data_IF_419843712034
#
_entry.id   IF_419843712034
#
_cell.length_a   1.000
_cell.length_b   1.000
_cell.length_c   1.000
_cell.angle_alpha   90.00
_cell.angle_beta   90.00
_cell.angle_gamma   90.00
#
_symmetry.space_group_name_H-M   'P 1'
#
loop_
_entity.id
_entity.type
_entity.pdbx_description
1 polymer ?
#
# COMPACT_ATOMS: atom_id res chain seq x y z
N UNK A 1 35.81 -8.16 4.59
CA UNK A 1 33.90 -7.88 4.23
C UNK A 1 33.28 -8.71 5.04
N UNK A 2 32.53 -8.74 6.17
CA UNK A 2 31.37 -9.25 6.73
C UNK A 2 30.32 -9.29 6.67
N UNK A 3 29.44 -10.14 5.77
CA UNK A 3 28.47 -10.23 5.08
C UNK A 3 27.54 -10.67 6.13
N UNK A 4 26.71 -9.69 6.82
CA UNK A 4 25.94 -9.56 8.09
C UNK A 4 24.62 -10.68 7.46
N UNK A 5 24.81 -11.58 7.50
CA UNK A 5 23.24 -12.04 7.39
C UNK A 5 22.34 -11.88 8.36
N UNK A 6 21.35 -11.30 7.74
CA UNK A 6 20.36 -10.66 8.73
C UNK A 6 19.33 -12.12 8.28
N UNK A 7 19.20 -12.87 9.72
CA UNK A 7 18.29 -13.93 9.49
C UNK A 7 16.92 -13.63 8.84
N UNK A 8 16.30 -14.60 8.71
CA UNK A 8 14.68 -14.38 7.61
C UNK A 8 14.00 -14.43 8.78
N UNK A 9 14.00 -14.31 9.99
CA UNK A 9 13.02 -13.69 11.11
C UNK A 9 12.81 -12.26 11.14
N UNK A 10 14.44 -11.47 10.93
CA UNK A 10 14.71 -9.86 11.17
C UNK A 10 13.76 -9.45 9.55
N UNK A 11 14.14 -10.40 8.33
CA UNK A 11 13.04 -9.80 7.01
C UNK A 11 11.73 -9.76 7.60
N UNK A 12 11.05 -11.05 8.22
CA UNK A 12 9.45 -11.30 8.03
C UNK A 12 9.30 -10.01 8.86
N UNK A 13 9.84 -9.31 9.65
CA UNK A 13 9.92 -8.34 10.93
C UNK A 13 9.36 -6.69 10.27
N UNK A 14 10.09 -7.01 8.75
CA UNK A 14 9.65 -5.72 7.98
C UNK A 14 8.54 -5.92 6.75
N UNK A 15 7.63 -6.58 6.90
CA UNK A 15 6.54 -6.20 6.04
C UNK A 15 5.72 -5.44 6.28
N UNK A 16 5.53 -4.39 5.57
CA UNK A 16 4.43 -2.93 5.82
C UNK A 16 3.39 -3.42 5.56
N UNK A 17 2.60 -3.54 6.93
CA UNK A 17 1.02 -4.04 7.16
C UNK A 17 0.68 -2.58 6.60
N UNK A 18 -0.04 -2.24 5.78
CA UNK A 18 -1.39 -1.40 5.40
C UNK A 18 -2.02 -0.91 6.93
N UNK A 19 -2.30 -0.02 7.15
CA UNK A 19 -3.29 0.27 8.61
C UNK A 19 -4.24 -0.61 8.76
N UNK A 20 -4.95 -0.80 9.75
CA UNK A 20 -6.00 -1.40 9.91
C UNK A 20 -7.50 -0.51 9.37
N UNK A 21 -7.55 0.71 8.87
CA UNK A 21 -8.10 1.72 8.69
C UNK A 21 -8.14 0.90 6.81
N UNK A 22 -6.73 1.40 6.29
CA UNK A 22 -6.81 1.26 4.87
C UNK A 22 -7.22 -0.06 4.45
N UNK A 23 -7.03 -0.85 5.16
CA UNK A 23 -7.21 -2.62 5.11
C UNK A 23 -9.22 -2.50 5.25
N UNK A 24 -9.41 -1.96 5.85
CA UNK A 24 -11.33 -1.74 6.10
C UNK A 24 -11.73 -0.98 4.93
N UNK A 25 -10.87 -0.09 4.64
CA UNK A 25 -11.74 0.80 3.14
C UNK A 25 -11.05 -0.33 1.94
N UNK A 26 -10.41 -1.00 1.74
CA UNK A 26 -10.13 -1.47 0.83
C UNK A 26 -11.19 -2.71 0.36
N UNK A 27 -11.20 -3.86 1.80
CA UNK A 27 -12.49 -4.63 1.65
C UNK A 27 -14.04 -3.82 1.63
N UNK A 28 -14.28 -2.80 2.18
CA UNK A 28 -15.69 -2.18 1.73
C UNK A 28 -15.54 -1.85 -0.07
N UNK A 29 -13.97 -1.31 -0.57
CA UNK A 29 -14.61 -0.58 -1.98
C UNK A 29 -14.25 -2.52 -2.91
N UNK A 30 -13.78 -3.37 -2.47
CA UNK A 30 -14.49 -4.77 -3.23
C UNK A 30 -15.59 -5.21 -3.05
N UNK A 31 -16.16 -5.23 -2.13
CA UNK A 31 -17.57 -5.09 -1.54
C UNK A 31 -18.73 -4.25 -2.75
N UNK A 32 -18.14 -2.93 -2.60
CA UNK A 32 -18.99 -1.87 -3.25
C UNK A 32 -18.92 -2.36 -5.11
N UNK A 33 -17.71 -2.91 -5.34
CA UNK A 33 -17.32 -3.06 -6.69
C UNK A 33 -18.26 -4.65 -7.22
N UNK A 34 -18.13 -5.32 -6.71
CA UNK A 34 -18.85 -6.42 -6.34
C UNK A 34 -20.36 -6.79 -6.47
N UNK A 35 -21.14 -5.68 -5.66
CA UNK A 35 -22.40 -5.43 -6.09
C UNK A 35 -22.83 -4.97 -7.01
N UNK A 36 -21.74 -3.56 -7.25
CA UNK A 36 -22.58 -3.06 -8.46
C UNK A 36 -22.25 -4.24 -10.25
N UNK A 37 -21.00 -4.66 -9.77
CA UNK A 37 -20.57 -5.93 -10.94
C UNK A 37 -21.88 -6.83 -11.12
N UNK A 38 -22.96 -7.67 -9.99
CA UNK A 38 -23.50 -8.28 -9.37
C UNK A 38 -24.76 -7.61 -10.33
N UNK A 39 -25.40 -5.81 -9.79
CA UNK A 39 -26.47 -5.57 -10.16
C UNK A 39 -26.29 -5.75 -11.29
N UNK A 40 -25.38 -4.84 -12.07
CA UNK A 40 -25.12 -4.91 -13.67
C UNK A 40 -25.59 -5.76 -14.55
N UNK A 41 -25.14 -6.95 -13.98
CA UNK A 41 -25.07 -8.10 -14.90
C UNK A 41 -26.85 -9.06 -14.30
N UNK A 42 -27.28 -8.71 -13.62
CA UNK A 42 -28.74 -9.41 -12.81
C UNK A 42 -29.54 -8.51 -13.55
N UNK A 43 -29.54 -7.28 -14.20
CA UNK A 43 -30.43 -6.22 -15.03
C UNK A 43 -29.93 -6.14 -15.95
N UNK A 44 -29.18 -6.51 -16.68
CA UNK A 44 -28.21 -6.64 -18.00
C UNK A 44 -28.25 -5.40 -18.65
N UNK A 45 -27.91 -4.42 -17.99
CA UNK A 45 -27.99 -3.13 -18.09
C UNK A 45 -26.60 -1.93 -17.83
N UNK A 46 -25.80 -3.05 -19.34
CA UNK A 46 -24.49 -3.02 -19.30
C UNK A 46 -24.28 -1.62 -20.41
N UNK A 47 -25.77 -1.18 -21.55
CA UNK A 47 -25.58 -0.27 -22.01
C UNK A 47 -26.74 1.09 -21.42
N UNK A 48 -27.19 0.90 -20.22
CA UNK A 48 -27.81 2.05 -19.82
C UNK A 48 -27.06 3.00 -19.21
N UNK A 49 -28.18 4.19 -19.05
CA UNK A 49 -27.09 4.70 -18.31
C UNK A 49 -27.27 5.12 -16.80
N UNK A 50 -26.15 4.66 -15.75
CA UNK A 50 -26.46 4.75 -14.69
C UNK A 50 -25.56 6.05 -13.88
N UNK A 51 -27.01 6.73 -13.59
CA UNK A 51 -26.53 8.42 -13.51
C UNK A 51 -26.22 8.49 -11.56
N UNK A 52 -26.34 7.38 -11.46
CA UNK A 52 -25.64 6.69 -9.71
C UNK A 52 -24.00 6.24 -9.74
N UNK A 53 -23.43 5.95 -10.88
CA UNK A 53 -22.42 5.07 -11.05
C UNK A 53 -21.05 5.93 -10.64
N UNK A 54 -21.13 7.48 -11.80
CA UNK A 54 -19.93 8.48 -11.62
C UNK A 54 -19.71 8.79 -9.88
N UNK A 55 -20.94 8.63 -8.99
CA UNK A 55 -21.00 9.32 -7.52
C UNK A 55 -19.97 7.78 -6.65
N UNK A 56 -20.69 6.80 -6.99
CA UNK A 56 -20.09 5.48 -6.57
C UNK A 56 -18.61 5.63 -6.65
N UNK A 57 -18.10 5.67 -8.09
CA UNK A 57 -16.90 5.15 -8.74
C UNK A 57 -15.95 6.47 -8.22
N UNK A 58 -16.50 7.55 -7.72
CA UNK A 58 -15.74 8.51 -6.91
C UNK A 58 -15.67 8.34 -5.17
N UNK A 59 -16.36 7.63 -4.38
CA UNK A 59 -16.37 7.25 -3.34
C UNK A 59 -15.34 5.77 -3.33
N UNK A 60 -15.18 4.75 -4.38
CA UNK A 60 -14.24 3.83 -4.63
C UNK A 60 -12.81 4.59 -5.10
N UNK A 61 -12.56 5.27 -5.54
CA UNK A 61 -11.58 6.17 -5.79
C UNK A 61 -10.98 7.06 -4.89
N UNK A 62 -11.84 7.49 -3.39
CA UNK A 62 -11.17 7.73 -2.17
C UNK A 62 -10.76 6.44 -1.34
N UNK A 63 -11.47 5.82 -1.31
CA UNK A 63 -11.16 4.73 -0.55
C UNK A 63 -9.45 3.70 -1.01
N UNK A 64 -9.37 3.84 -2.10
CA UNK A 64 -8.03 3.38 -3.28
C UNK A 64 -7.06 4.36 -3.32
N UNK A 65 -7.65 5.39 -2.70
CA UNK A 65 -6.06 6.27 -2.97
C UNK A 65 -5.73 6.48 -1.04
N UNK A 66 -6.96 6.74 -0.54
CA UNK A 66 -6.14 6.18 0.88
C UNK A 66 -4.93 5.12 0.72
N UNK A 67 -5.16 4.06 0.24
CA UNK A 67 -4.04 3.02 0.43
C UNK A 67 -3.38 3.21 -0.73
N UNK A 68 -3.25 3.78 -1.31
CA UNK A 68 -2.40 4.19 -2.59
C UNK A 68 -1.15 4.95 -1.75
N UNK A 69 -1.69 6.46 -1.15
CA UNK A 69 -0.96 7.42 -0.24
C UNK A 69 -0.34 6.63 0.95
N UNK A 70 -1.01 5.63 1.82
CA UNK A 70 0.00 4.84 2.67
C UNK A 70 1.18 4.27 2.47
N UNK A 71 0.96 2.96 1.45
CA UNK A 71 1.96 2.57 0.36
C UNK A 71 3.36 3.65 -0.30
N UNK A 72 3.07 4.48 -0.79
CA UNK A 72 3.14 5.67 -0.99
C UNK A 72 4.59 6.27 0.14
N UNK A 73 3.93 6.37 1.16
CA UNK A 73 4.38 6.80 2.46
C UNK A 73 5.55 5.33 2.79
N UNK A 74 4.69 4.16 2.88
CA UNK A 74 6.32 3.06 3.01
C UNK A 74 7.27 3.37 2.11
N UNK A 75 7.30 3.59 0.88
CA UNK A 75 8.32 3.36 -0.13
C UNK A 75 9.23 4.59 0.53
N UNK A 76 8.59 6.00 0.58
CA UNK A 76 9.41 6.57 1.03
C UNK A 76 10.41 6.95 2.20
N UNK A 77 9.67 6.13 3.24
CA UNK A 77 10.46 5.85 4.48
C UNK A 77 11.73 5.28 4.78
N UNK A 78 11.05 3.86 3.92
CA UNK A 78 11.93 2.94 3.64
C UNK A 78 13.33 3.14 2.26
N UNK A 79 13.15 4.38 1.59
CA UNK A 79 14.17 5.40 1.04
C UNK A 79 15.15 5.99 1.94
N UNK A 80 14.58 6.88 2.65
CA UNK A 80 15.16 7.61 4.09
C UNK A 80 15.81 7.17 4.62
N UNK A 81 15.42 5.60 5.37
CA UNK A 81 15.82 4.96 6.51
C UNK A 81 17.15 4.57 5.68
N UNK A 82 17.27 3.93 4.42
CA UNK A 82 18.41 3.44 3.51
C UNK A 82 19.72 4.54 3.42
N UNK A 83 19.32 6.17 3.54
CA UNK A 83 19.95 6.80 3.67
C UNK A 83 20.76 7.04 4.65
N UNK A 84 20.00 7.46 6.07
CA UNK A 84 20.33 7.40 7.37
C UNK A 84 21.27 6.15 7.51
N UNK A 85 20.76 4.86 7.25
CA UNK A 85 22.47 4.10 7.31
C UNK A 85 23.44 3.82 6.60
N UNK A 86 23.67 4.23 5.45
CA UNK A 86 24.88 4.82 4.42
C UNK A 86 25.34 5.91 5.50
N UNK A 87 24.98 7.31 6.12
CA UNK A 87 25.56 8.34 6.69
C UNK A 87 25.79 7.85 8.07
N UNK A 88 25.52 6.64 8.57
CA UNK A 88 26.63 6.13 10.07
C UNK A 88 27.34 5.34 10.11
N UNK A 89 27.65 4.36 8.89
CA UNK A 89 28.45 3.77 8.03
C UNK A 89 29.64 4.68 7.87
N UNK A 90 29.23 6.00 7.17
CA UNK A 90 30.39 6.65 6.63
C UNK A 90 31.13 7.17 7.47
N UNK A 91 30.69 7.09 8.98
CA UNK A 91 31.18 8.33 9.99
C UNK A 91 32.10 6.85 10.99
N UNK A 92 32.20 5.80 10.13
CA UNK A 92 32.87 5.32 11.36
C UNK A 92 34.24 4.89 10.32
N UNK A 93 34.70 5.65 10.29
CA UNK A 93 36.76 5.77 9.67
C UNK A 93 37.12 4.56 10.17
N UNK A 94 37.93 4.23 9.26
CA UNK A 94 38.90 2.68 10.15
C UNK A 94 39.91 3.52 10.96
N UNK A 95 39.99 3.02 11.89
CA UNK A 95 41.37 2.73 12.82
C UNK A 95 41.82 1.27 12.63
N UNK A 96 43.34 1.85 11.76
CA UNK A 96 44.02 1.73 11.54
C UNK A 96 45.38 1.60 12.93
N UNK A 97 45.26 -0.09 13.28
CA UNK A 97 46.15 -0.22 13.69
C UNK A 97 47.05 -1.17 13.08
#
# INVERSE_FOLDING_TARGET
MRIVDLSTAQQEKIRPEISHESHTRLIRAMAVAGYIYVHINKHSCEHEPMPWLPEIIDYLREDISCIFKEIDKWELRDSLSKVDLIKENDLQEPRHD
#
